data_IF_189459826836
#
_entry.id   IF_189459826836
#
_cell.length_a   1.000
_cell.length_b   1.000
_cell.length_c   1.000
_cell.angle_alpha   90.00
_cell.angle_beta   90.00
_cell.angle_gamma   90.00
#
_symmetry.space_group_name_H-M   'P 1'
#
loop_
_entity.id
_entity.type
_entity.pdbx_description
1 polymer ?
#
# COMPACT_ATOMS: atom_id res chain seq x y z
N UNK A 1 9.63 19.66 59.67
CA UNK A 1 11.02 19.17 60.04
C UNK A 1 10.89 18.02 59.05
N UNK A 2 12.06 17.41 58.51
CA UNK A 2 12.15 16.27 57.38
C UNK A 2 13.69 15.99 57.43
N UNK A 3 14.12 15.02 57.34
CA UNK A 3 14.90 14.27 56.88
C UNK A 3 15.11 13.07 56.48
N UNK A 4 16.29 12.71 56.02
CA UNK A 4 16.64 11.28 54.92
C UNK A 4 15.73 11.40 53.71
N UNK A 5 17.00 11.65 52.64
CA UNK A 5 18.05 11.17 51.88
C UNK A 5 17.70 10.05 51.11
N UNK A 6 16.91 9.91 49.74
CA UNK A 6 18.39 9.71 49.04
C UNK A 6 19.33 7.97 49.10
N UNK A 7 18.63 6.93 48.24
CA UNK A 7 20.00 5.94 47.39
C UNK A 7 19.71 5.94 46.52
N UNK A 8 20.94 5.73 45.81
CA UNK A 8 20.80 5.56 43.54
C UNK A 8 21.26 4.71 44.05
N UNK A 9 20.57 3.64 42.35
CA UNK A 9 21.78 2.66 42.08
C UNK A 9 21.46 2.65 40.75
N UNK A 10 22.50 2.73 39.75
CA UNK A 10 22.45 2.23 38.15
C UNK A 10 23.65 1.33 38.01
N UNK A 11 23.20 0.44 37.27
CA UNK A 11 24.09 -0.96 37.42
C UNK A 11 25.05 -0.50 36.02
N UNK A 12 26.24 -0.69 35.90
CA UNK A 12 27.18 0.01 34.73
C UNK A 12 27.34 -0.98 33.96
N UNK A 13 27.11 -0.65 32.76
CA UNK A 13 27.74 -1.58 31.38
C UNK A 13 28.47 -2.43 31.51
N UNK A 14 28.92 -3.64 30.34
CA UNK A 14 29.93 -3.49 29.27
C UNK A 14 29.85 -3.09 28.08
N UNK A 15 30.16 -2.50 27.44
CA UNK A 15 30.16 -2.25 26.46
C UNK A 15 31.07 -3.61 25.49
N UNK A 16 30.42 -4.08 23.97
CA UNK A 16 31.22 -5.24 23.44
C UNK A 16 32.02 -4.56 21.94
N UNK A 17 33.07 -4.48 21.79
CA UNK A 17 34.02 -3.76 20.43
C UNK A 17 34.06 -5.21 19.78
N UNK A 18 32.57 -5.22 18.28
CA UNK A 18 33.51 -5.48 17.31
C UNK A 18 34.07 -5.20 16.35
N UNK A 19 35.57 -5.46 16.08
CA UNK A 19 36.04 -4.79 14.81
C UNK A 19 35.80 -6.05 13.52
N UNK A 20 35.69 -5.25 12.46
CA UNK A 20 36.17 -6.32 11.37
C UNK A 20 34.62 -6.54 10.57
N UNK A 21 34.73 -6.76 9.13
CA UNK A 21 36.03 -5.47 8.22
C UNK A 21 35.48 -5.59 6.78
N UNK A 22 35.65 -4.56 5.95
CA UNK A 22 36.06 -4.44 4.54
C UNK A 22 36.79 -6.10 4.13
N UNK A 23 36.56 -6.34 3.03
CA UNK A 23 36.96 -7.38 1.93
C UNK A 23 36.03 -7.55 0.80
N UNK A 24 37.05 -6.58 -0.38
CA UNK A 24 36.50 -6.34 -1.94
C UNK A 24 36.46 -7.95 -2.38
N UNK A 25 35.33 -8.61 -2.92
CA UNK A 25 36.11 -9.70 -4.20
C UNK A 25 34.86 -9.38 -5.38
N UNK A 26 35.86 -8.90 -6.78
CA UNK A 26 35.23 -8.64 -7.72
C UNK A 26 34.88 -9.75 -8.72
N UNK A 27 34.21 -9.46 -10.02
CA UNK A 27 33.62 -10.48 -10.98
C UNK A 27 31.87 -10.92 -10.50
N UNK A 28 31.32 -10.59 -11.78
CA UNK A 28 31.17 -10.30 -13.12
C UNK A 28 29.96 -11.01 -14.16
N UNK A 29 29.94 -10.04 -15.17
CA UNK A 29 28.88 -10.61 -15.72
C UNK A 29 28.92 -11.92 -16.81
N UNK A 30 28.26 -12.36 -17.61
CA UNK A 30 27.51 -11.47 -19.11
C UNK A 30 26.09 -12.27 -19.30
N UNK A 31 25.46 -11.04 -20.14
CA UNK A 31 24.90 -11.11 -21.42
C UNK A 31 23.49 -12.28 -21.45
N UNK A 32 22.41 -11.85 -22.54
CA UNK A 32 21.43 -11.91 -22.92
C UNK A 32 21.33 -13.18 -23.90
N UNK A 33 20.39 -14.02 -23.85
CA UNK A 33 19.75 -13.94 -25.17
C UNK A 33 18.46 -13.77 -25.66
N UNK A 34 18.01 -13.09 -26.24
CA UNK A 34 17.30 -13.30 -27.30
C UNK A 34 17.95 -14.38 -28.80
N UNK A 35 17.02 -14.79 -29.53
CA UNK A 35 15.67 -14.62 -30.46
C UNK A 35 14.71 -15.50 -30.37
N UNK A 36 13.75 -14.75 -31.27
CA UNK A 36 12.65 -16.10 -31.54
C UNK A 36 11.72 -15.96 -32.69
N UNK A 37 11.84 -14.77 -33.99
CA UNK A 37 10.37 -14.67 -34.64
C UNK A 37 10.24 -15.94 -35.61
N UNK A 38 9.29 -16.14 -35.91
CA UNK A 38 8.39 -17.32 -37.30
C UNK A 38 7.06 -16.41 -37.66
N UNK A 39 7.40 -16.42 -38.84
CA UNK A 39 6.02 -16.46 -39.17
C UNK A 39 5.07 -17.23 -39.73
N UNK A 40 3.40 -17.47 -40.36
CA UNK A 40 3.33 -17.37 -41.87
C UNK A 40 1.50 -18.09 -41.69
N UNK A 41 0.50 -17.40 -42.51
CA UNK A 41 -0.25 -17.92 -42.75
C UNK A 41 -1.60 -16.39 -43.27
N UNK A 42 -1.66 -16.06 -44.10
CA UNK A 42 -2.29 -16.07 -45.32
C UNK A 42 -3.69 -17.35 -45.17
N UNK A 43 -4.70 -16.19 -46.06
CA UNK A 43 -4.82 -15.12 -46.78
C UNK A 43 -5.98 -14.59 -47.93
N UNK A 44 -6.00 -13.69 -48.25
CA UNK A 44 -7.19 -13.32 -49.39
C UNK A 44 -8.41 -13.58 -48.59
N UNK A 45 -10.01 -13.10 -49.28
CA UNK A 45 -9.75 -12.56 -50.46
C UNK A 45 -11.08 -11.50 -50.56
N UNK A 46 -11.55 -10.50 -51.05
CA UNK A 46 -11.06 -8.89 -51.50
C UNK A 46 -12.15 -8.28 -51.93
N UNK A 47 -12.46 -6.70 -51.97
CA UNK A 47 -13.22 -5.76 -53.01
C UNK A 47 -14.04 -5.64 -51.98
N UNK A 48 -15.39 -4.51 -52.82
CA UNK A 48 -15.36 -3.54 -53.34
C UNK A 48 -16.35 -2.65 -52.63
N UNK A 49 -16.61 -1.04 -53.28
CA UNK A 49 -15.64 0.14 -53.44
C UNK A 49 -16.86 1.22 -53.58
N UNK A 50 -16.18 2.52 -53.67
CA UNK A 50 -16.80 3.97 -53.26
C UNK A 50 -17.35 4.33 -52.37
N UNK A 51 -17.60 5.52 -52.29
CA UNK A 51 -17.57 6.60 -52.87
C UNK A 51 -17.31 8.19 -51.86
N UNK A 52 -16.95 9.51 -52.97
CA UNK A 52 -17.07 10.68 -51.91
C UNK A 52 -18.08 11.17 -51.53
N UNK A 53 -18.11 11.61 -50.68
CA UNK A 53 -19.40 12.65 -50.04
C UNK A 53 -19.35 13.66 -48.82
N UNK A 54 -18.65 14.84 -49.22
CA UNK A 54 -18.60 16.02 -48.48
C UNK A 54 -19.76 16.79 -48.10
N UNK A 55 -19.81 17.19 -46.84
CA UNK A 55 -21.22 18.24 -46.22
C UNK A 55 -20.84 19.16 -45.20
N UNK A 56 -20.86 19.80 -45.15
CA UNK A 56 -20.34 21.08 -44.43
C UNK A 56 -21.36 21.58 -43.73
N UNK A 57 -21.79 21.26 -41.73
CA UNK A 57 -23.16 22.36 -41.65
C UNK A 57 -22.24 22.51 -39.64
N UNK A 58 -23.01 24.06 -39.87
CA UNK A 58 -22.41 24.32 -38.17
C UNK A 58 -23.57 24.44 -36.95
N UNK A 59 -23.14 24.22 -36.22
CA UNK A 59 -23.58 24.27 -34.62
C UNK A 59 -22.67 23.35 -33.64
N UNK A 60 -22.97 23.78 -32.05
CA UNK A 60 -23.66 25.20 -31.58
C UNK A 60 -23.00 25.37 -30.64
N UNK A 61 -22.19 26.68 -29.78
CA UNK A 61 -21.50 26.77 -28.84
C UNK A 61 -22.41 26.67 -27.57
N UNK A 62 -22.70 25.89 -27.07
CA UNK A 62 -22.84 25.90 -25.61
C UNK A 62 -22.53 25.36 -24.31
N UNK A 63 -21.31 26.03 -23.58
CA UNK A 63 -20.28 26.19 -22.56
C UNK A 63 -21.33 25.42 -21.00
N UNK A 64 -21.17 23.63 -21.17
CA UNK A 64 -21.86 23.80 -19.80
C UNK A 64 -20.32 23.70 -18.73
N UNK A 65 -20.83 24.31 -17.86
CA UNK A 65 -19.60 23.99 -16.45
C UNK A 65 -19.06 23.20 -16.37
N UNK A 66 -18.04 22.93 -15.83
CA UNK A 66 -17.70 22.02 -15.02
C UNK A 66 -17.97 21.78 -13.31
N UNK A 67 -19.02 21.35 -13.46
CA UNK A 67 -19.98 21.01 -12.31
C UNK A 67 -18.67 20.20 -11.20
N UNK A 68 -17.72 20.17 -10.89
CA UNK A 68 -16.56 19.55 -9.98
C UNK A 68 -18.07 18.67 -9.12
N UNK A 69 -17.77 17.37 -8.87
CA UNK A 69 -18.33 16.58 -7.55
C UNK A 69 -17.63 17.57 -6.56
N UNK A 70 -18.51 17.74 -5.57
CA UNK A 70 -18.26 18.23 -4.68
C UNK A 70 -17.81 16.79 -3.65
N UNK A 71 -16.69 16.57 -3.98
CA UNK A 71 -16.15 15.25 -2.51
C UNK A 71 -16.70 15.38 -1.52
N UNK A 72 -17.14 14.63 -0.92
CA UNK A 72 -18.21 14.90 0.64
C UNK A 72 -17.41 14.11 1.68
N UNK A 73 -16.40 14.29 1.99
CA UNK A 73 -15.10 14.39 3.03
C UNK A 73 -16.13 14.32 4.20
N UNK A 74 -16.41 13.78 4.55
CA UNK A 74 -17.72 13.33 6.10
C UNK A 74 -17.20 12.48 7.15
N UNK A 75 -16.10 13.03 7.60
CA UNK A 75 -15.70 12.42 8.79
C UNK A 75 -14.04 13.01 8.84
N UNK A 76 -12.97 13.47 8.08
CA UNK A 76 -11.52 13.65 8.20
C UNK A 76 -11.24 14.93 8.75
N UNK A 77 -10.30 14.55 9.70
CA UNK A 77 -9.75 15.42 10.22
C UNK A 77 -9.20 16.63 9.94
N UNK A 78 -9.77 17.84 10.12
CA UNK A 78 -9.25 18.78 9.07
C UNK A 78 -7.96 19.33 9.56
N UNK A 79 -7.57 19.07 7.71
CA UNK A 79 -6.55 19.60 6.80
C UNK A 79 -5.92 18.00 6.14
N UNK A 80 -6.21 16.88 7.28
CA UNK A 80 -6.08 15.78 6.28
C UNK A 80 -6.59 15.06 5.16
N UNK A 81 -6.19 14.52 3.85
CA UNK A 81 -6.21 14.14 2.93
C UNK A 81 -6.96 12.51 3.49
N UNK A 82 -8.31 12.90 3.21
CA UNK A 82 -8.75 11.57 3.90
C UNK A 82 -10.25 11.24 3.17
N UNK A 83 -10.45 10.22 2.66
CA UNK A 83 -12.07 9.89 2.22
C UNK A 83 -12.59 8.45 2.69
N UNK A 84 -13.58 8.56 3.18
CA UNK A 84 -14.48 7.57 3.43
C UNK A 84 -15.41 7.61 2.40
N UNK A 85 -15.65 6.22 2.27
CA UNK A 85 -17.20 5.94 1.21
C UNK A 85 -17.34 4.75 0.96
N UNK A 86 -18.96 4.52 0.41
CA UNK A 86 -18.96 3.08 0.44
C UNK A 86 -18.68 2.62 -0.83
N UNK A 87 -18.31 1.65 -1.24
CA UNK A 87 -17.66 1.10 -2.12
C UNK A 87 -18.24 0.94 -3.71
N UNK A 88 -19.69 1.78 -3.84
CA UNK A 88 -20.45 1.85 -5.05
C UNK A 88 -20.02 3.36 -5.62
N UNK A 89 -19.33 3.72 -4.41
CA UNK A 89 -19.01 5.57 -4.70
C UNK A 89 -17.24 5.37 -5.16
N UNK A 90 -16.76 4.45 -5.24
CA UNK A 90 -15.14 4.71 -5.24
C UNK A 90 -14.38 4.97 -6.54
N UNK A 91 -13.82 6.30 -6.19
CA UNK A 91 -13.17 6.47 -6.98
C UNK A 91 -11.38 6.51 -6.25
N UNK A 92 -10.34 5.59 -6.91
CA UNK A 92 -9.33 5.44 -6.13
C UNK A 92 -8.69 6.69 -7.10
N UNK A 93 -8.65 7.72 -5.60
CA UNK A 93 -8.16 9.00 -6.28
C UNK A 93 -6.72 9.42 -6.14
N UNK A 94 -5.94 8.70 -5.75
CA UNK A 94 -4.68 8.78 -5.24
C UNK A 94 -3.58 8.02 -5.87
N UNK A 95 -4.18 6.69 -6.37
CA UNK A 95 -3.10 5.61 -6.48
C UNK A 95 -2.24 5.77 -7.92
N UNK A 96 -0.82 5.54 -7.33
CA UNK A 96 0.00 5.66 -8.02
C UNK A 96 0.93 5.08 -8.76
N UNK A 97 0.25 3.45 -8.75
CA UNK A 97 0.36 2.43 -9.38
C UNK A 97 1.82 1.81 -9.55
N UNK A 98 2.08 2.05 -8.07
CA UNK A 98 3.65 1.32 -7.94
C UNK A 98 3.77 0.11 -8.23
N UNK A 99 5.34 -0.57 -8.52
CA UNK A 99 5.45 -1.66 -8.22
C UNK A 99 5.18 -2.46 -7.17
N UNK A 100 5.09 -3.74 -6.47
CA UNK A 100 5.18 -4.98 -5.05
C UNK A 100 6.87 -5.24 -5.16
N UNK A 101 7.48 -4.87 -3.81
CA UNK A 101 8.52 -5.14 -3.92
C UNK A 101 7.99 -6.36 -3.31
N UNK A 102 7.23 -6.79 -2.65
CA UNK A 102 7.13 -7.94 -2.14
C UNK A 102 5.91 -8.73 -2.60
N UNK A 103 5.53 -10.01 -1.83
CA UNK A 103 4.68 -10.63 -2.22
C UNK A 103 3.37 -10.10 -1.35
N UNK A 104 2.40 -10.12 -1.60
CA UNK A 104 0.89 -10.17 -0.70
C UNK A 104 1.08 -10.91 0.68
N UNK A 105 0.73 -10.21 1.15
CA UNK A 105 0.45 -10.82 2.89
C UNK A 105 -0.63 -11.51 3.14
N UNK A 106 -0.88 -12.65 2.90
CA UNK A 106 -2.51 -13.32 3.24
C UNK A 106 -2.37 -13.58 5.04
N UNK A 107 -3.70 -13.43 5.42
CA UNK A 107 -3.85 -13.73 6.92
C UNK A 107 -5.03 -14.04 6.63
N UNK A 108 -5.42 -15.62 7.71
CA UNK A 108 -6.27 -16.17 8.28
C UNK A 108 -7.28 -15.49 9.52
N UNK A 109 -8.11 -14.58 9.79
CA UNK A 109 -8.70 -14.30 10.88
C UNK A 109 -10.36 -15.09 10.92
N UNK A 110 -10.12 -15.78 11.79
CA UNK A 110 -10.95 -16.79 12.17
C UNK A 110 -12.40 -15.72 12.72
N UNK A 111 -12.15 -14.56 12.99
CA UNK A 111 -12.76 -13.74 13.89
C UNK A 111 -14.24 -13.73 12.57
N UNK A 112 -13.94 -13.30 11.04
CA UNK A 112 -14.63 -12.93 10.33
C UNK A 112 -15.82 -14.33 9.53
N UNK A 113 -15.55 -15.33 10.50
CA UNK A 113 -16.07 -15.99 9.57
C UNK A 113 -17.07 -17.18 11.21
N UNK A 114 -18.28 -17.09 10.61
CA UNK A 114 -19.58 -17.32 11.81
C UNK A 114 -18.90 -18.64 12.48
N UNK A 115 -18.04 -19.59 11.69
CA UNK A 115 -17.73 -20.66 12.51
C UNK A 115 -16.64 -20.63 13.31
N UNK A 116 -15.77 -19.48 13.16
CA UNK A 116 -14.37 -19.67 13.19
C UNK A 116 -14.04 -19.08 14.82
N UNK A 117 -13.28 -19.48 15.32
CA UNK A 117 -12.58 -19.43 17.02
C UNK A 117 -11.30 -19.93 17.10
N UNK A 118 -10.07 -18.99 16.79
CA UNK A 118 -8.83 -19.21 16.36
C UNK A 118 -8.23 -17.78 16.81
N UNK A 119 -6.60 -17.90 16.90
CA UNK A 119 -5.73 -16.73 16.75
C UNK A 119 -5.57 -16.36 14.70
N UNK A 120 -5.21 -15.02 15.01
CA UNK A 120 -5.08 -14.85 13.69
C UNK A 120 -3.85 -15.27 13.20
N UNK A 121 -3.28 -16.10 11.95
CA UNK A 121 -2.20 -16.32 11.81
C UNK A 121 -1.87 -16.46 9.57
N UNK A 122 -0.68 -15.81 9.81
CA UNK A 122 0.11 -15.51 8.62
C UNK A 122 -0.07 -17.15 7.93
N UNK A 123 -0.97 -17.03 6.31
CA UNK A 123 -0.96 -17.95 5.66
C UNK A 123 0.74 -17.96 5.02
N UNK A 124 1.27 -16.90 4.66
CA UNK A 124 2.92 -16.43 4.57
C UNK A 124 3.47 -15.50 5.22
N UNK A 125 3.69 -15.81 6.55
CA UNK A 125 4.88 -15.07 6.86
C UNK A 125 6.23 -14.08 6.82
N UNK A 126 6.49 -14.56 5.47
CA UNK A 126 7.65 -13.99 5.07
C UNK A 126 7.60 -12.64 4.59
N UNK A 127 5.85 -12.71 3.97
CA UNK A 127 5.47 -11.63 3.50
C UNK A 127 5.30 -10.72 4.56
N UNK A 128 4.58 -10.72 5.17
CA UNK A 128 4.93 -9.88 5.78
C UNK A 128 5.96 -9.62 6.82
N UNK A 129 7.40 -10.00 6.60
CA UNK A 129 8.32 -9.93 7.28
C UNK A 129 9.04 -8.54 5.88
N UNK A 130 9.30 -8.94 4.81
CA UNK A 130 9.32 -8.23 3.41
C UNK A 130 8.45 -7.34 3.86
N UNK A 131 7.20 -6.89 4.43
CA UNK A 131 6.56 -5.05 3.60
C UNK A 131 6.88 -4.74 5.23
N UNK A 132 7.22 -5.09 6.30
CA UNK A 132 8.06 -4.39 7.29
C UNK A 132 9.73 -4.07 7.22
N UNK A 133 10.03 -4.43 6.58
CA UNK A 133 11.34 -4.11 6.03
C UNK A 133 11.64 -3.47 4.97
N UNK A 134 10.84 -3.31 3.87
CA UNK A 134 10.60 -2.50 2.86
C UNK A 134 10.13 -1.36 3.24
N UNK A 135 8.93 -1.15 4.39
CA UNK A 135 8.85 0.04 4.99
C UNK A 135 9.76 0.55 5.86
N UNK A 136 10.57 -0.19 6.97
CA UNK A 136 11.60 0.14 7.66
C UNK A 136 12.75 1.39 6.64
N UNK A 137 12.89 0.75 5.56
CA UNK A 137 13.96 0.73 4.91
C UNK A 137 13.60 2.14 3.71
N UNK A 138 12.33 2.27 3.82
CA UNK A 138 11.59 3.95 3.26
C UNK A 138 11.98 3.35 1.77
N UNK A 139 11.62 1.88 1.19
CA UNK A 139 11.92 1.91 -0.40
C UNK A 139 10.07 1.86 -1.04
N UNK A 140 10.07 2.50 -1.67
CA UNK A 140 8.53 2.80 -2.69
C UNK A 140 8.36 1.98 -3.11
N UNK A 141 6.53 1.66 -3.06
CA UNK A 141 6.02 0.31 -3.45
C UNK A 141 5.02 0.16 -2.71
N UNK A 142 4.40 -0.69 -3.31
CA UNK A 142 2.49 -1.08 -3.38
C UNK A 142 2.67 -2.68 -2.46
N UNK A 143 2.32 -2.29 -0.95
CA UNK A 143 2.06 -3.84 -0.53
C UNK A 143 0.76 -3.61 -0.14
N UNK A 144 0.57 -5.46 0.09
CA UNK A 144 -0.64 -5.67 -0.02
C UNK A 144 -0.98 -6.46 1.55
N UNK A 145 -2.00 -6.50 1.82
CA UNK A 145 -2.49 -7.61 3.10
C UNK A 145 -4.25 -7.99 2.76
N UNK A 146 -3.94 -9.15 2.78
CA UNK A 146 -5.58 -9.62 2.19
C UNK A 146 -5.85 -10.78 3.67
N UNK A 147 -6.92 -10.19 3.96
CA UNK A 147 -7.59 -10.99 5.54
C UNK A 147 -8.72 -11.66 5.05
N UNK A 148 -8.66 -13.27 4.95
CA UNK A 148 -9.46 -13.92 4.37
C UNK A 148 -9.59 -14.23 2.95
N UNK A 149 -8.35 -14.34 2.19
CA UNK A 149 -8.86 -13.73 1.36
C UNK A 149 -9.78 -15.18 0.05
N UNK A 150 -10.72 -14.01 -0.92
CA UNK A 150 -11.68 -15.47 -1.18
C UNK A 150 -13.31 -15.81 -0.51
N UNK A 151 -12.70 -15.47 1.02
CA UNK A 151 -14.53 -15.28 1.62
C UNK A 151 -15.60 -14.74 1.30
N UNK A 152 -16.66 -14.57 1.65
CA UNK A 152 -17.76 -13.70 2.04
C UNK A 152 -17.53 -12.35 2.59
N UNK A 153 -16.49 -12.61 4.06
CA UNK A 153 -16.16 -11.48 4.87
C UNK A 153 -14.57 -11.72 4.57
N UNK A 154 -14.31 -10.49 4.20
CA UNK A 154 -12.81 -10.07 3.88
C UNK A 154 -12.64 -9.05 3.81
N UNK A 155 -11.31 -8.37 4.01
CA UNK A 155 -10.65 -7.34 3.79
C UNK A 155 -9.48 -6.91 3.04
N UNK A 156 -9.28 -6.10 2.35
CA UNK A 156 -8.02 -5.89 1.47
C UNK A 156 -7.46 -4.49 1.96
N UNK A 157 -6.66 -4.55 2.66
CA UNK A 157 -5.52 -3.19 3.10
C UNK A 157 -4.16 -3.17 1.75
N UNK A 158 -4.18 -1.86 1.32
CA UNK A 158 -3.13 -1.54 0.33
C UNK A 158 -2.40 -0.64 0.77
N UNK A 159 -1.05 -0.36 0.98
CA UNK A 159 0.13 0.56 1.67
C UNK A 159 1.26 0.57 0.40
N UNK A 160 0.72 2.08 0.08
CA UNK A 160 1.18 2.68 -1.34
C UNK A 160 2.44 3.37 -0.74
N UNK A 161 3.69 3.45 -0.42
CA UNK A 161 5.23 4.34 -0.05
C UNK A 161 5.34 5.31 -0.72
N UNK A 162 5.16 6.29 -0.97
CA UNK A 162 5.99 7.18 -2.01
C UNK A 162 7.49 7.41 -2.07
N UNK A 163 7.86 8.67 -2.93
CA UNK A 163 9.24 8.44 -3.44
C UNK A 163 9.87 10.12 -2.26
N UNK A 164 9.05 10.22 -1.25
CA UNK A 164 9.19 11.53 -0.82
C UNK A 164 8.80 11.14 0.83
N UNK A 165 8.87 9.60 0.87
CA UNK A 165 8.25 8.90 2.25
C UNK A 165 6.96 9.47 2.76
N UNK A 166 6.13 9.43 2.41
CA UNK A 166 4.13 9.85 2.60
C UNK A 166 3.94 8.32 1.88
N UNK A 167 3.15 7.80 2.81
CA UNK A 167 1.95 6.77 2.50
C UNK A 167 0.62 7.06 2.52
N UNK A 168 0.09 6.11 1.81
CA UNK A 168 -1.12 6.00 1.02
C UNK A 168 -1.89 4.75 1.85
N UNK A 169 -2.80 4.77 2.77
CA UNK A 169 -3.20 3.90 2.94
C UNK A 169 -4.43 3.51 2.46
N UNK A 170 -4.86 2.20 1.93
CA UNK A 170 -6.22 2.30 1.57
C UNK A 170 -6.93 1.04 2.45
N UNK A 171 -8.18 0.49 2.88
CA UNK A 171 -8.78 -0.04 3.48
C UNK A 171 -10.30 -0.61 2.71
N UNK A 172 -10.52 -1.45 2.34
CA UNK A 172 -11.48 -2.39 2.27
C UNK A 172 -12.43 -3.19 2.57
N UNK A 173 -13.51 -3.28 2.95
CA UNK A 173 -14.09 -3.92 3.92
C UNK A 173 -15.36 -4.82 2.76
N UNK A 174 -15.48 -6.76 2.95
CA UNK A 174 -16.33 -7.38 1.94
C UNK A 174 -17.06 -7.79 2.57
N UNK A 175 -18.65 -7.67 2.57
CA UNK A 175 -19.36 -8.46 3.20
C UNK A 175 -21.00 -9.02 1.75
N UNK A 176 -20.08 -10.14 0.90
CA UNK A 176 -21.00 -10.28 -0.59
C UNK A 176 -20.23 -9.73 -1.90
N UNK A 177 -19.91 -8.59 -1.15
CA UNK A 177 -19.31 -7.19 -1.81
C UNK A 177 -18.61 -6.61 -1.06
N UNK A 178 -17.58 -5.23 -1.58
CA UNK A 178 -17.04 -4.30 -0.85
C UNK A 178 -18.25 -3.53 -0.10
N UNK A 179 -18.25 -3.19 0.80
CA UNK A 179 -19.73 -2.24 1.71
C UNK A 179 -18.65 -0.78 2.31
N UNK A 180 -17.23 -1.15 2.61
CA UNK A 180 -16.69 0.36 3.32
C UNK A 180 -15.57 0.60 2.10
N UNK A 181 -15.46 1.68 2.26
CA UNK A 181 -14.19 2.41 2.03
C UNK A 181 -13.13 3.23 2.47
N UNK A 182 -12.16 3.51 2.91
CA UNK A 182 -11.14 4.02 3.78
C UNK A 182 -9.70 4.65 2.84
N UNK A 183 -9.56 5.72 2.42
CA UNK A 183 -8.31 5.76 1.99
C UNK A 183 -7.60 6.88 2.46
N UNK A 184 -6.47 7.02 3.08
CA UNK A 184 -5.90 8.30 4.11
C UNK A 184 -4.36 8.77 3.46
N UNK A 185 -4.20 9.86 3.57
CA UNK A 185 -2.22 10.29 2.81
C UNK A 185 -1.86 10.68 4.02
N UNK A 186 -0.71 10.32 4.84
CA UNK A 186 -0.17 10.52 5.93
C UNK A 186 1.20 10.31 5.46
N UNK A 187 2.13 11.13 6.90
CA UNK A 187 3.70 10.43 6.83
C UNK A 187 4.37 8.85 7.39
N UNK A 188 4.94 8.34 6.63
CA UNK A 188 5.00 7.19 7.44
C UNK A 188 5.88 7.09 8.71
N UNK A 189 5.51 6.40 9.60
CA UNK A 189 6.01 5.76 10.74
C UNK A 189 7.80 5.54 10.80
N UNK A 190 8.04 6.38 11.71
CA UNK A 190 9.69 6.18 11.21
C UNK A 190 10.06 4.29 11.81
N UNK A 191 11.82 4.21 11.07
CA UNK A 191 11.75 2.91 10.99
C UNK A 191 12.41 1.75 12.01
N UNK A 192 11.83 2.86 13.20
CA UNK A 192 12.08 1.77 14.83
C UNK A 192 10.59 1.37 15.33
N UNK A 193 9.63 1.92 14.25
CA UNK A 193 8.35 1.70 14.67
C UNK A 193 8.54 -0.23 13.78
N UNK A 194 8.80 -0.40 12.53
CA UNK A 194 9.03 -1.71 11.97
C UNK A 194 9.92 -2.38 12.44
N UNK A 195 10.74 -1.89 13.14
CA UNK A 195 11.64 -2.76 13.97
C UNK A 195 10.96 -3.40 15.05
N UNK A 196 10.03 -2.58 15.78
CA UNK A 196 9.16 -3.02 16.47
C UNK A 196 8.01 -3.57 16.26
N UNK A 197 7.62 -3.74 15.00
CA UNK A 197 6.54 -4.98 14.21
C UNK A 197 7.03 -6.27 14.60
N UNK A 198 8.82 -5.99 13.79
CA UNK A 198 9.82 -7.40 13.39
C UNK A 198 9.90 -7.73 15.03
N UNK A 199 9.47 -7.58 15.78
CA UNK A 199 9.85 -7.60 17.01
C UNK A 199 8.77 -8.47 18.24
N UNK A 200 7.71 -8.40 17.45
CA UNK A 200 6.06 -8.59 17.71
C UNK A 200 5.75 -9.96 17.90
N UNK A 201 5.31 -10.56 19.05
CA UNK A 201 4.99 -12.15 19.58
C UNK A 201 4.51 -12.70 19.23
N UNK A 202 3.37 -12.25 17.95
CA UNK A 202 2.06 -12.83 17.70
C UNK A 202 1.56 -12.46 16.01
N UNK A 203 1.26 -12.84 15.16
CA UNK A 203 0.82 -12.71 13.81
C UNK A 203 -0.26 -11.19 14.11
N UNK A 204 -1.46 -11.61 15.07
CA UNK A 204 -2.03 -10.56 15.66
C UNK A 204 -1.69 -9.23 15.58
N UNK A 205 -0.58 -9.04 16.24
CA UNK A 205 0.36 -7.99 16.60
C UNK A 205 1.00 -7.52 15.75
N UNK A 206 1.82 -8.46 14.59
CA UNK A 206 2.66 -7.77 13.80
C UNK A 206 1.33 -7.34 12.87
N UNK A 207 0.57 -7.69 12.61
CA UNK A 207 -0.55 -7.31 11.34
C UNK A 207 -0.93 -5.81 12.18
N UNK A 208 -1.59 -5.70 13.40
CA UNK A 208 -1.85 -4.24 13.81
C UNK A 208 -0.90 -3.32 13.81
N UNK A 209 0.62 -3.45 14.14
CA UNK A 209 1.66 -3.07 13.66
C UNK A 209 2.09 -2.22 12.09
N UNK A 210 1.39 -3.57 11.55
CA UNK A 210 1.77 -3.51 10.18
C UNK A 210 0.39 -2.30 9.41
N UNK A 211 -0.76 -2.15 9.92
CA UNK A 211 -2.07 -1.62 9.50
C UNK A 211 -1.68 0.08 10.19
N UNK A 212 -0.93 0.49 11.60
CA UNK A 212 -0.95 1.27 12.08
C UNK A 212 0.54 1.81 11.09
N UNK A 213 1.41 1.87 10.10
CA UNK A 213 2.26 2.17 9.30
C UNK A 213 2.31 4.00 9.06
N UNK A 214 1.04 4.55 9.37
CA UNK A 214 0.50 5.67 8.93
C UNK A 214 0.82 6.44 10.01
N UNK A 215 1.27 8.02 10.29
CA UNK A 215 1.14 8.59 11.34
C UNK A 215 -0.08 9.13 11.41
N UNK A 216 -1.16 9.01 11.99
CA UNK A 216 -2.46 9.67 12.32
C UNK A 216 -2.42 11.29 12.35
N UNK A 217 -1.63 11.38 13.56
CA UNK A 217 -1.12 13.26 13.77
C UNK A 217 0.03 13.60 12.83
N UNK A 218 0.11 13.08 11.88
CA UNK A 218 1.04 13.70 10.50
C UNK A 218 0.68 13.62 9.33
N UNK A 219 -1.06 14.11 9.20
CA UNK A 219 -1.66 13.72 8.05
C UNK A 219 -0.70 14.59 6.93
N UNK A 220 -1.37 14.32 5.97
CA UNK A 220 -1.29 15.29 4.67
C UNK A 220 -2.03 16.39 3.86
N UNK A 221 -2.15 17.79 3.68
CA UNK A 221 -2.59 17.97 2.93
C UNK A 221 -2.61 17.98 1.47
N UNK A 222 -3.40 17.90 0.62
CA UNK A 222 -3.12 17.33 -0.95
C UNK A 222 -2.46 18.54 -1.82
N UNK A 223 -0.87 17.34 -2.05
CA UNK A 223 -0.01 17.69 -2.29
C UNK A 223 0.22 17.50 -3.75
N UNK A 224 -0.24 17.58 -4.92
CA UNK A 224 0.16 17.29 -6.34
C UNK A 224 -0.01 16.02 -6.80
N UNK A 225 0.57 15.66 -7.46
CA UNK A 225 0.14 14.19 -8.28
C UNK A 225 1.30 13.51 -8.00
N UNK A 226 1.07 11.76 -7.75
CA UNK A 226 2.23 11.43 -8.07
C UNK A 226 3.89 11.76 -8.29
N UNK A 227 4.37 11.53 -6.86
CA UNK A 227 6.01 12.43 -7.40
C UNK A 227 7.00 11.33 -8.16
#
# INVERSE_FOLDING_TARGET
>A
MSPYDSISSTPKVPRVLALGGCLWLMSGCPSDPEPGSSESGQGSSTSEAATEGADTSTGGGEGSGSGGAADTSTGGVPGCHELTSSCSERHSTFGCGLASPCASLEVEDPSLNDFGMGPITFVNADAATCIAQSLRDGEPGLHRILVEPGQQYSRRHELELLSDGSIITRSEVFDDKCIDYLERWEQLRPPAHFEGCLAEATDEAVLACLLDAGDDAQCIEAAAVCP
#
